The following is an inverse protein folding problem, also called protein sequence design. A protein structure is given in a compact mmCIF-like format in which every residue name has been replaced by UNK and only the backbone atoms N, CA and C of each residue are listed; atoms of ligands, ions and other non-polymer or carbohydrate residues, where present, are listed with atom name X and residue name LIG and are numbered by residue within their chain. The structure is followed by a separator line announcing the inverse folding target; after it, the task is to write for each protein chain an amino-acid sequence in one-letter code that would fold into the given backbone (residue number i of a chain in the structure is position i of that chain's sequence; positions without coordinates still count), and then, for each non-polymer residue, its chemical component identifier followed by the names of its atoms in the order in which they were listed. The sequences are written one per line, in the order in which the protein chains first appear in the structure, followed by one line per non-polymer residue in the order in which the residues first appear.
data_IF_254752143810
#
_entry.id   IF_254752143810
#
_cell.length_a   1.000
_cell.length_b   1.000
_cell.length_c   1.000
_cell.angle_alpha   90.00
_cell.angle_beta   90.00
_cell.angle_gamma   90.00
#
_symmetry.space_group_name_H-M   'P 1'
#
loop_
_entity.id
_entity.type
_entity.pdbx_description
1 polymer ?
#
# COMPACT_ATOMS: atom_id res chain seq x y z
N UNK A 1 12.37 -4.01 13.57
CA UNK A 1 11.88 -4.22 12.50
C UNK A 1 13.40 -5.37 12.12
N UNK A 2 13.23 -6.84 12.43
CA UNK A 2 15.17 -7.16 12.67
C UNK A 2 15.21 -7.73 11.78
N UNK A 3 14.42 -8.39 11.07
CA UNK A 3 14.97 -9.32 9.65
C UNK A 3 14.31 -8.79 8.80
N UNK A 4 14.63 -7.96 7.82
CA UNK A 4 14.54 -7.72 6.43
C UNK A 4 13.70 -8.41 5.34
N UNK A 5 14.13 -9.79 5.42
CA UNK A 5 13.82 -10.60 4.36
C UNK A 5 12.69 -11.06 4.83
N UNK A 6 11.85 -10.91 6.14
CA UNK A 6 10.67 -11.53 6.98
C UNK A 6 9.70 -11.48 5.86
N UNK A 7 8.76 -12.66 5.15
CA UNK A 7 7.97 -12.87 4.54
C UNK A 7 6.63 -13.21 5.42
N UNK A 8 5.82 -12.28 6.73
CA UNK A 8 4.51 -12.97 7.11
C UNK A 8 3.57 -13.71 6.08
N UNK A 9 3.70 -14.94 6.55
CA UNK A 9 1.97 -15.77 5.59
C UNK A 9 0.69 -14.88 5.93
N UNK A 10 0.17 -14.33 4.92
CA UNK A 10 -1.22 -13.67 4.84
C UNK A 10 -2.36 -15.15 5.32
N UNK A 11 -3.44 -14.94 5.35
CA UNK A 11 -4.11 -15.99 5.74
C UNK A 11 -5.12 -15.67 4.81
N UNK A 12 -5.07 -16.39 2.87
CA UNK A 12 -5.94 -16.42 2.45
C UNK A 12 -5.65 -15.90 1.26
N UNK A 13 -6.20 -15.00 -0.06
CA UNK A 13 -6.34 -14.82 -0.78
C UNK A 13 -7.23 -14.04 -1.74
N UNK A 14 -6.92 -12.52 -2.92
CA UNK A 14 -8.03 -12.38 -3.52
C UNK A 14 -7.96 -13.49 -4.31
N UNK A 15 -8.94 -13.87 -4.71
CA UNK A 15 -9.92 -14.80 -5.70
C UNK A 15 -9.46 -14.33 -7.33
N UNK A 16 -9.99 -13.30 -7.40
CA UNK A 16 -9.95 -12.22 -8.87
C UNK A 16 -9.60 -11.02 -9.01
N UNK A 17 -7.97 -11.26 -8.42
CA UNK A 17 -6.95 -9.93 -8.31
C UNK A 17 -7.38 -9.11 -10.51
N UNK A 18 -7.42 -9.74 -10.61
CA UNK A 18 -7.33 -9.62 -12.44
C UNK A 18 -8.84 -8.42 -12.49
N UNK A 19 -10.01 -8.69 -12.18
CA UNK A 19 -10.89 -7.59 -12.23
C UNK A 19 -10.95 -6.56 -11.49
N UNK A 20 -10.10 -5.58 -10.70
CA UNK A 20 -9.15 -4.75 -10.02
C UNK A 20 -8.82 -4.13 -11.12
N UNK A 21 -8.39 -2.97 -11.60
CA UNK A 21 -7.97 -1.80 -11.97
C UNK A 21 -7.24 -0.77 -11.92
N UNK A 22 -8.00 -0.74 -10.25
CA UNK A 22 -6.72 0.14 -8.64
C UNK A 22 -7.46 -0.52 -7.43
N UNK A 23 -5.75 -0.59 -7.03
CA UNK A 23 -6.09 -1.47 -5.41
C UNK A 23 -5.32 -0.04 -4.59
N UNK A 24 -6.06 -0.15 -3.72
CA UNK A 24 -5.89 1.11 -2.24
C UNK A 24 -5.33 0.20 -1.21
N UNK A 25 -3.83 0.26 -1.12
CA UNK A 25 -3.49 -0.16 0.11
C UNK A 25 -3.42 0.56 1.18
N UNK A 26 -3.88 0.14 2.37
CA UNK A 26 -3.52 0.80 3.26
C UNK A 26 -2.27 0.02 4.65
N UNK A 27 -1.69 0.61 5.14
CA UNK A 27 -0.56 0.14 6.26
C UNK A 27 -0.30 1.07 7.49
N UNK A 28 -0.16 0.73 8.74
CA UNK A 28 0.71 1.60 9.46
C UNK A 28 1.99 1.67 9.43
N UNK A 29 2.38 3.13 9.96
CA UNK A 29 3.97 3.29 9.82
C UNK A 29 4.87 2.24 11.48
N UNK A 30 5.64 1.33 10.50
CA UNK A 30 6.47 0.87 11.67
C UNK A 30 8.10 1.50 11.63
N UNK A 31 8.30 1.77 11.92
CA UNK A 31 10.07 2.53 12.57
C UNK A 31 10.43 3.50 10.76
N UNK A 32 9.36 4.18 10.48
CA UNK A 32 9.43 4.60 9.09
C UNK A 32 9.29 3.81 8.11
N UNK A 33 8.73 2.96 8.03
CA UNK A 33 8.47 1.97 6.94
C UNK A 33 7.95 1.10 7.01
N UNK A 34 7.00 0.77 5.77
CA UNK A 34 5.32 -0.26 5.78
C UNK A 34 5.87 -1.90 6.84
N UNK A 35 4.96 -2.53 6.97
CA UNK A 35 5.12 -3.75 7.70
C UNK A 35 5.31 -4.54 6.63
N UNK A 36 6.02 -5.87 6.86
CA UNK A 36 6.94 -6.84 6.06
C UNK A 36 5.33 -7.28 5.14
N UNK A 37 4.28 -7.37 6.01
CA UNK A 37 3.06 -8.24 5.15
C UNK A 37 2.80 -7.94 3.91
N UNK A 38 3.15 -6.28 4.23
CA UNK A 38 3.09 -5.66 2.72
C UNK A 38 3.45 -6.00 1.66
N UNK A 39 4.87 -6.14 1.80
CA UNK A 39 5.79 -6.55 0.95
C UNK A 39 4.95 -8.07 0.60
N UNK A 40 4.76 -9.06 1.48
CA UNK A 40 4.27 -10.14 0.87
C UNK A 40 2.82 -10.17 0.46
N UNK A 41 2.11 -9.13 0.38
CA UNK A 41 1.21 -9.24 -0.54
C UNK A 41 1.43 -7.97 -1.54
N UNK A 42 2.32 -7.26 -2.06
CA UNK A 42 2.86 -7.19 -3.08
C UNK A 42 3.72 -7.90 -4.04
N UNK A 43 4.32 -8.64 -3.52
CA UNK A 43 5.25 -10.05 -4.14
C UNK A 43 3.68 -11.25 -4.72
N UNK A 44 2.95 -11.43 -4.19
CA UNK A 44 2.20 -12.54 -3.89
C UNK A 44 1.19 -11.98 -5.25
N UNK A 45 0.32 -11.18 -5.79
CA UNK A 45 -0.02 -10.87 -7.12
C UNK A 45 0.66 -10.44 -8.05
N UNK A 46 0.08 -10.01 -9.10
CA UNK A 46 0.64 -9.57 -10.61
C UNK A 46 -0.35 -8.25 -10.74
N UNK A 47 0.45 -7.13 -10.22
CA UNK A 47 -0.48 -5.83 -10.99
C UNK A 47 0.22 -5.32 -11.84
N UNK A 48 0.71 -6.06 -13.09
CA UNK A 48 0.82 -4.88 -14.27
C UNK A 48 -0.15 -4.94 -14.38
N UNK A 49 -0.27 -3.23 -15.54
CA UNK A 49 -1.50 -2.32 -16.19
C UNK A 49 -2.27 -2.16 -15.04
N UNK A 50 -1.71 -2.47 -13.50
CA UNK A 50 -3.10 -1.41 -12.52
C UNK A 50 -2.30 -0.21 -11.72
N UNK A 51 -3.12 -0.05 -11.16
CA UNK A 51 -2.96 1.23 -10.32
C UNK A 51 -2.88 1.00 -8.87
N UNK A 52 -1.91 1.36 -8.00
CA UNK A 52 -1.79 1.11 -6.93
C UNK A 52 -1.71 2.21 -6.00
N UNK A 53 -2.58 2.35 -5.06
CA UNK A 53 -2.67 3.79 -4.04
C UNK A 53 -2.22 3.63 -2.76
N UNK A 54 -1.41 3.99 -2.23
CA UNK A 54 -1.41 3.91 -1.12
C UNK A 54 -1.48 4.86 -0.15
N UNK A 55 -2.10 4.42 1.07
CA UNK A 55 -2.20 4.79 2.23
C UNK A 55 -1.54 4.68 3.19
N UNK A 56 -0.93 5.64 4.69
CA UNK A 56 -0.96 5.20 5.96
C UNK A 56 -1.15 5.96 6.87
N UNK A 57 -1.25 5.14 8.12
CA UNK A 57 -1.95 5.87 9.51
C UNK A 57 -0.24 5.89 10.03
N UNK A 58 -0.13 6.70 10.96
CA UNK A 58 0.81 6.57 12.07
C UNK A 58 0.42 7.66 13.65
N UNK A 59 1.49 7.48 14.74
CA UNK A 59 1.54 8.56 15.66
C UNK A 59 2.61 9.53 15.36
N UNK A 60 2.94 10.09 14.18
CA UNK A 60 3.55 11.18 13.71
C UNK A 60 4.30 11.21 12.99
N UNK A 61 4.90 9.94 12.17
CA UNK A 61 5.53 9.96 11.00
C UNK A 61 4.72 10.15 9.65
N UNK A 62 5.26 10.82 9.01
CA UNK A 62 4.22 10.98 7.01
C UNK A 62 4.78 9.92 6.50
N UNK A 63 4.18 9.78 5.08
CA UNK A 63 4.42 8.51 4.54
C UNK A 63 6.14 8.57 4.07
N UNK A 64 6.49 9.41 3.69
CA UNK A 64 8.08 9.55 3.18
C UNK A 64 8.63 8.24 2.48
N UNK A 65 9.87 7.70 3.21
CA UNK A 65 10.39 6.22 2.24
C UNK A 65 9.05 5.08 2.47
N UNK A 66 8.24 4.84 3.22
CA UNK A 66 7.84 3.65 3.30
C UNK A 66 6.85 3.32 1.78
N UNK A 67 6.93 4.32 1.33
CA UNK A 67 6.16 4.61 -0.04
C UNK A 67 7.08 3.72 -1.20
N UNK A 68 8.17 4.58 -1.20
CA UNK A 68 9.52 4.77 -2.25
C UNK A 68 9.93 3.30 -2.27
N UNK A 69 9.56 2.39 -0.73
CA UNK A 69 10.87 1.23 -0.15
C UNK A 69 9.89 -0.17 -1.25
N UNK A 70 8.19 0.20 -0.88
CA UNK A 70 7.53 -1.02 -1.81
C UNK A 70 7.54 -0.83 -3.10
N UNK A 71 8.08 0.37 -4.10
CA UNK A 71 8.02 -0.38 -5.01
C UNK A 71 8.77 -1.28 -5.52
N UNK A 72 9.56 -1.50 -5.25
CA UNK A 72 10.66 -2.80 -5.62
C UNK A 72 9.80 -4.35 -5.28
N UNK A 73 9.13 -3.91 -4.55
CA UNK A 73 8.19 -5.63 -4.46
C UNK A 73 7.16 -5.68 -5.54
N UNK A 74 6.51 -5.24 -5.97
CA UNK A 74 5.82 -5.21 -7.72
C UNK A 74 6.54 -5.60 -8.89
N UNK A 75 5.59 -6.47 -8.93
CA UNK A 75 6.00 -7.16 -10.51
C UNK A 75 5.16 -6.57 -11.76
N UNK A 76 6.24 -5.97 -12.39
CA UNK A 76 5.71 -5.55 -13.73
C UNK A 76 5.24 -3.85 -13.58
N UNK A 77 5.17 -3.13 -14.97
CA UNK A 77 4.60 -1.70 -14.76
C UNK A 77 3.44 -1.82 -14.24
N UNK A 78 3.41 -0.77 -12.90
CA UNK A 78 2.80 -0.65 -12.77
C UNK A 78 2.27 1.03 -12.28
N UNK A 79 1.40 1.68 -12.61
CA UNK A 79 0.81 2.89 -12.09
C UNK A 79 1.09 3.25 -10.71
N UNK A 80 1.80 3.98 -9.88
CA UNK A 80 2.19 3.80 -8.69
C UNK A 80 1.38 5.43 -8.25
N UNK A 81 0.59 5.82 -7.54
CA UNK A 81 0.11 7.07 -6.99
C UNK A 81 1.11 6.93 -5.75
N UNK A 82 1.05 8.73 -5.77
CA UNK A 82 1.42 9.24 -4.48
C UNK A 82 1.49 8.88 -2.84
N UNK A 83 1.89 8.34 -2.56
CA UNK A 83 0.87 7.73 -0.91
C UNK A 83 0.57 9.34 -0.06
N UNK A 84 -0.60 8.50 1.02
CA UNK A 84 -1.30 9.61 1.25
C UNK A 84 -1.14 9.06 2.62
N UNK A 85 -0.70 10.21 3.87
CA UNK A 85 -0.48 10.08 5.56
C UNK A 85 -2.61 10.59 5.79
N UNK A 86 -3.41 9.34 6.20
CA UNK A 86 -4.82 9.77 6.61
C UNK A 86 -4.72 9.61 8.05
N UNK A 87 -4.83 10.14 8.69
CA UNK A 87 -4.91 10.36 10.60
C UNK A 87 -6.08 11.22 11.20
N UNK A 88 -6.74 10.38 11.74
CA UNK A 88 -8.49 10.58 12.19
C UNK A 88 -9.31 11.45 10.78
N UNK A 89 -9.69 10.96 9.75
CA UNK A 89 -10.18 11.92 9.09
C UNK A 89 -11.74 11.59 9.19
N UNK A 90 -12.55 12.62 8.32
CA UNK A 90 -13.69 12.65 8.31
C UNK A 90 -14.19 12.20 6.95
N UNK A 91 -15.62 11.81 7.38
CA UNK A 91 -16.27 11.61 5.75
C UNK A 91 -15.95 12.10 4.37
N UNK A 92 -15.86 13.28 4.71
CA UNK A 92 -15.83 14.52 3.75
C UNK A 92 -13.66 14.51 3.27
N UNK A 93 -13.45 14.19 4.56
CA UNK A 93 -12.20 14.17 4.13
C UNK A 93 -11.61 13.11 3.24
N UNK A 94 -12.07 12.15 3.51
CA UNK A 94 -12.08 10.57 2.94
C UNK A 94 -12.36 10.65 1.54
N UNK A 95 -13.91 11.06 1.40
CA UNK A 95 -14.34 11.57 -0.20
C UNK A 95 -13.44 12.43 -0.69
N UNK A 96 -12.95 13.47 -0.39
CA UNK A 96 -11.98 14.26 -1.17
C UNK A 96 -11.19 13.54 -1.56
N UNK A 97 -9.89 12.73 -1.05
CA UNK A 97 -9.04 12.21 -0.95
C UNK A 97 -9.12 10.91 -2.22
N UNK A 98 -10.21 10.30 -2.22
CA UNK A 98 -11.09 9.54 -3.02
C UNK A 98 -11.53 10.21 -4.44
N UNK A 99 -11.79 11.26 -4.38
CA UNK A 99 -12.20 12.10 -5.62
C UNK A 99 -11.02 12.56 -6.53
N UNK A 100 -10.03 12.15 -6.05
CA UNK A 100 -8.41 12.14 -6.60
C UNK A 100 -7.80 11.75 -7.19
N UNK A 101 -7.87 10.34 -6.72
CA UNK A 101 -7.40 8.46 -6.75
C UNK A 101 -8.10 7.88 -7.71
N UNK A 102 -9.28 8.48 -7.32
CA UNK A 102 -10.03 7.35 -8.68
C UNK A 102 -10.80 7.83 -9.68
#
# INVERSE_FOLDING_TARGET
MNDPSARPEIAGTVSDMASYDKVIIGFPIWWGVAPRIIETFLESYDFSGKTIIPFCTSGGSGVGRSDEDLHKNVKGDVKWEKGTQINRPDETAIKRWLDGVL
#
